data_IF_245736292583
#
_entry.id   IF_245736292583
#
_cell.length_a   1.000
_cell.length_b   1.000
_cell.length_c   1.000
_cell.angle_alpha   90.00
_cell.angle_beta   90.00
_cell.angle_gamma   90.00
#
_symmetry.space_group_name_H-M   'P 1'
#
loop_
_entity.id
_entity.type
_entity.pdbx_description
1 polymer ?
#
# COMPACT_ATOMS: atom_id res chain seq x y z
N UNK A 1 21.35 -52.27 39.91
CA UNK A 1 20.83 -50.71 39.91
C UNK A 1 21.96 -49.79 39.33
N UNK A 2 22.12 -50.01 37.89
CA UNK A 2 23.10 -49.29 37.35
C UNK A 2 22.07 -48.84 36.34
N UNK A 3 20.89 -49.26 35.99
CA UNK A 3 20.49 -49.21 34.24
C UNK A 3 19.52 -47.69 34.46
N UNK A 4 19.18 -46.95 35.60
CA UNK A 4 18.51 -45.62 36.30
C UNK A 4 19.33 -44.15 35.74
N UNK A 5 20.43 -44.39 35.76
CA UNK A 5 21.20 -43.37 35.56
C UNK A 5 21.55 -43.13 34.09
N UNK A 6 21.46 -44.21 33.43
CA UNK A 6 21.96 -43.85 31.76
C UNK A 6 20.71 -43.58 31.18
N UNK A 7 19.33 -43.04 31.14
CA UNK A 7 18.02 -42.46 30.75
C UNK A 7 18.38 -41.11 31.03
N UNK A 8 18.68 -40.61 32.12
CA UNK A 8 18.42 -39.32 32.44
C UNK A 8 19.87 -38.65 32.10
N UNK A 9 20.61 -39.46 31.52
CA UNK A 9 21.47 -38.42 30.51
C UNK A 9 21.10 -38.89 28.89
N UNK A 10 20.32 -39.56 28.86
CA UNK A 10 19.52 -39.52 27.34
C UNK A 10 18.51 -38.46 27.18
N UNK A 11 17.84 -37.82 27.98
CA UNK A 11 16.85 -36.60 28.08
C UNK A 11 17.59 -35.11 28.22
N UNK A 12 19.13 -35.38 28.32
CA UNK A 12 19.07 -34.20 28.94
C UNK A 12 19.74 -33.36 27.86
N UNK A 13 19.20 -34.30 26.18
CA UNK A 13 19.59 -33.68 25.23
C UNK A 13 18.39 -33.65 24.26
N UNK A 14 17.34 -33.08 24.59
CA UNK A 14 16.02 -32.89 23.65
C UNK A 14 16.46 -31.51 23.51
N UNK A 15 17.44 -31.01 22.24
CA UNK A 15 17.88 -30.14 21.66
C UNK A 15 15.99 -29.91 21.10
N UNK A 16 15.45 -28.29 21.97
CA UNK A 16 14.37 -28.16 20.89
C UNK A 16 15.19 -27.04 20.14
N UNK A 17 14.98 -27.98 18.80
CA UNK A 17 15.53 -27.66 17.42
C UNK A 17 13.48 -26.78 16.92
N UNK A 18 13.57 -25.91 17.83
CA UNK A 18 12.96 -25.01 17.14
C UNK A 18 13.11 -24.34 15.78
N UNK A 19 13.14 -24.96 14.98
CA UNK A 19 13.20 -24.92 13.67
C UNK A 19 12.46 -23.11 13.57
N UNK A 20 13.30 -21.79 13.50
CA UNK A 20 12.73 -20.74 13.31
C UNK A 20 12.72 -20.73 11.62
N UNK A 21 11.46 -20.95 11.64
CA UNK A 21 11.34 -20.18 10.43
C UNK A 21 11.59 -19.08 9.90
N UNK A 22 12.58 -18.73 8.90
CA UNK A 22 12.70 -17.38 8.34
C UNK A 22 11.60 -16.64 8.43
N UNK A 23 11.13 -15.82 9.02
CA UNK A 23 10.06 -15.09 8.90
C UNK A 23 9.91 -14.47 7.49
N UNK A 24 8.95 -14.58 7.12
CA UNK A 24 8.71 -14.66 5.87
C UNK A 24 7.63 -12.78 5.56
N UNK A 25 8.91 -12.17 5.39
CA UNK A 25 8.45 -10.35 4.92
C UNK A 25 7.86 -10.54 2.88
N UNK A 26 6.50 -10.35 3.47
CA UNK A 26 5.39 -10.74 1.86
C UNK A 26 5.00 -8.75 1.79
N UNK A 27 5.83 -8.52 0.73
CA UNK A 27 5.79 -7.34 0.03
C UNK A 27 4.62 -7.71 -0.95
N UNK A 28 3.65 -6.80 -1.09
CA UNK A 28 2.85 -6.67 -2.41
C UNK A 28 2.68 -5.39 -3.34
N UNK A 29 2.68 -5.42 -4.23
CA UNK A 29 2.60 -3.81 -4.90
C UNK A 29 1.37 -2.90 -4.69
N UNK A 30 1.45 -1.92 -4.51
CA UNK A 30 0.49 -1.24 -4.73
C UNK A 30 -0.23 0.22 -5.86
N UNK A 31 -1.49 0.69 -5.83
CA UNK A 31 -2.01 1.49 -6.70
C UNK A 31 -2.36 2.50 -5.98
N UNK A 32 -2.27 4.23 -6.07
CA UNK A 32 -3.21 5.26 -5.58
C UNK A 32 -3.58 5.68 -6.32
N UNK A 33 -4.69 5.95 -6.46
CA UNK A 33 -5.51 6.94 -7.19
C UNK A 33 -5.25 8.67 -6.77
N UNK A 34 -4.70 9.67 -8.02
CA UNK A 34 -4.61 10.58 -7.57
C UNK A 34 -5.74 11.77 -7.77
N UNK A 35 -6.22 12.09 -6.30
CA UNK A 35 -7.72 13.02 -6.92
C UNK A 35 -7.52 14.19 -7.88
N UNK A 36 -8.91 14.72 -7.98
CA UNK A 36 -8.74 16.05 -9.08
C UNK A 36 -8.45 17.24 -8.30
N UNK A 37 -8.00 17.26 -6.88
CA UNK A 37 -7.76 18.23 -6.42
C UNK A 37 -6.59 18.23 -6.28
N UNK A 38 -5.50 17.28 -6.51
CA UNK A 38 -4.25 17.44 -6.99
C UNK A 38 -3.41 16.97 -5.95
N UNK A 39 -4.00 16.91 -4.49
CA UNK A 39 -2.85 16.36 -3.16
C UNK A 39 -3.97 14.98 -2.74
N UNK A 40 -3.05 14.06 -3.08
CA UNK A 40 -3.01 12.61 -2.60
C UNK A 40 -2.37 12.46 -1.87
N UNK A 41 -3.51 12.22 0.22
CA UNK A 41 -2.74 11.92 0.68
C UNK A 41 -3.61 10.39 1.74
N UNK A 42 -1.94 9.81 1.84
CA UNK A 42 -1.62 8.89 2.37
C UNK A 42 -1.58 8.22 3.35
N UNK A 43 -2.46 8.18 4.58
CA UNK A 43 -2.35 7.51 6.11
C UNK A 43 -1.77 6.20 5.91
N UNK A 44 -1.27 6.28 7.17
CA UNK A 44 -0.41 5.43 7.90
C UNK A 44 -1.59 3.80 7.91
N UNK A 45 -1.52 2.76 7.52
CA UNK A 45 -0.21 2.24 6.83
C UNK A 45 0.00 2.29 5.55
N UNK A 46 -0.70 3.02 4.79
CA UNK A 46 0.15 3.78 3.53
C UNK A 46 0.33 2.81 2.62
N UNK A 47 1.49 2.18 1.73
CA UNK A 47 1.95 1.17 1.45
C UNK A 47 2.35 -0.07 1.99
N UNK A 48 2.20 -0.24 3.37
CA UNK A 48 1.96 -1.40 4.42
C UNK A 48 1.17 -1.85 4.42
N UNK A 49 -0.47 -1.65 3.96
CA UNK A 49 -1.79 -1.86 4.15
C UNK A 49 -1.95 -3.49 3.86
N UNK A 50 -1.42 -3.79 2.95
CA UNK A 50 -1.77 -5.02 2.40
C UNK A 50 -0.32 -6.33 2.14
N UNK A 51 0.48 -5.73 2.86
CA UNK A 51 1.80 -6.38 3.34
C UNK A 51 1.96 -7.52 4.61
N UNK A 52 2.90 -7.84 4.72
CA UNK A 52 2.77 -9.34 5.57
C UNK A 52 3.76 -9.92 6.04
N UNK A 53 3.90 -9.81 6.99
CA UNK A 53 5.02 -10.62 8.37
C UNK A 53 4.48 -11.80 8.87
N UNK A 54 5.05 -12.77 8.50
CA UNK A 54 4.41 -14.02 8.80
C UNK A 54 2.83 -14.65 8.70
N UNK A 55 2.25 -13.42 7.80
CA UNK A 55 0.67 -13.84 7.45
C UNK A 55 0.36 -13.02 8.33
N UNK A 56 0.85 -12.17 9.75
CA UNK A 56 0.15 -10.61 10.11
C UNK A 56 0.07 -9.81 9.51
N UNK A 57 -0.15 -8.18 9.59
CA UNK A 57 -0.15 -7.39 8.87
C UNK A 57 1.42 -6.63 9.18
N UNK A 58 1.84 -6.34 8.74
CA UNK A 58 3.22 -5.77 8.63
C UNK A 58 3.81 -4.65 9.65
N UNK A 59 2.65 -3.79 9.40
CA UNK A 59 2.57 -2.36 10.42
C UNK A 59 3.14 -2.66 11.84
N UNK A 60 1.67 -3.45 12.34
CA UNK A 60 1.60 -3.94 13.18
C UNK A 60 2.65 -4.80 14.67
N UNK A 61 3.54 -5.25 12.94
CA UNK A 61 4.92 -6.40 13.93
C UNK A 61 6.17 -5.45 13.30
N UNK A 62 5.71 -3.91 13.42
CA UNK A 62 7.25 -3.19 13.32
C UNK A 62 7.92 -3.00 12.26
N UNK A 63 7.29 -3.69 10.82
CA UNK A 63 8.03 -3.26 9.71
C UNK A 63 8.02 -1.54 9.55
N UNK A 64 8.88 -1.38 8.75
CA UNK A 64 8.98 0.24 8.32
C UNK A 64 9.43 -0.12 6.83
N UNK A 65 9.37 1.18 6.29
CA UNK A 65 9.53 1.64 5.40
C UNK A 65 10.63 2.69 4.74
N UNK A 66 11.48 2.27 3.72
CA UNK A 66 12.13 3.50 3.38
C UNK A 66 12.15 3.52 1.43
N UNK A 67 11.68 4.93 0.89
CA UNK A 67 11.96 4.92 -0.25
C UNK A 67 13.59 4.45 -0.80
N UNK A 68 13.50 3.71 -1.73
CA UNK A 68 14.95 2.97 -2.65
C UNK A 68 15.60 4.74 -3.31
N UNK A 69 16.62 4.79 -3.04
CA UNK A 69 17.68 5.76 -3.54
C UNK A 69 17.57 5.83 -5.61
N UNK A 70 17.02 6.81 -6.12
CA UNK A 70 16.93 7.28 -7.40
C UNK A 70 15.57 6.60 -7.35
N UNK A 71 14.89 5.81 -7.46
CA UNK A 71 13.52 5.66 -7.33
C UNK A 71 12.35 6.16 -7.29
N UNK A 72 12.43 7.28 -6.50
CA UNK A 72 11.27 8.32 -6.47
C UNK A 72 10.41 8.70 -7.30
N UNK A 73 9.27 9.12 -7.03
CA UNK A 73 8.20 9.66 -8.15
C UNK A 73 8.63 10.75 -9.07
N UNK A 74 8.52 10.57 -9.88
CA UNK A 74 9.44 11.93 -11.43
C UNK A 74 8.57 12.91 -11.65
N UNK A 75 7.49 13.06 -11.72
CA UNK A 75 6.11 13.89 -12.14
C UNK A 75 5.52 14.24 -11.03
N UNK A 76 5.71 14.21 -10.08
CA UNK A 76 5.49 15.26 -8.74
C UNK A 76 6.87 15.05 -7.57
N UNK A 77 5.80 15.89 -6.62
CA UNK A 77 6.71 15.77 -5.36
C UNK A 77 5.58 14.95 -4.30
N UNK A 78 6.74 14.02 -3.76
CA UNK A 78 6.14 13.31 -2.41
C UNK A 78 6.74 13.89 -1.46
N UNK A 79 5.88 13.88 -0.11
CA UNK A 79 6.50 14.44 1.08
C UNK A 79 5.93 13.19 1.81
N UNK A 80 7.30 13.37 3.19
CA UNK A 80 6.73 12.78 4.30
C UNK A 80 7.18 14.14 5.69
N UNK A 81 6.01 14.37 6.44
CA UNK A 81 5.96 15.56 7.71
C UNK A 81 6.28 16.51 6.89
N UNK A 82 5.82 17.21 5.77
CA UNK A 82 6.74 18.37 4.71
C UNK A 82 7.86 18.34 4.48
N UNK A 83 8.59 17.25 4.13
CA UNK A 83 9.85 17.15 4.01
C UNK A 83 9.82 16.35 2.31
N UNK A 84 10.56 17.14 1.42
CA UNK A 84 10.73 16.77 -0.06
C UNK A 84 11.00 15.57 -0.35
N UNK A 85 10.66 14.64 -0.99
CA UNK A 85 11.20 13.08 -1.78
C UNK A 85 11.44 12.00 -0.74
N UNK A 86 10.50 12.39 0.41
CA UNK A 86 10.24 10.88 1.40
C UNK A 86 8.81 10.35 1.06
N UNK A 87 8.82 9.33 1.76
CA UNK A 87 8.39 8.06 1.99
C UNK A 87 8.13 7.66 3.82
N UNK A 88 7.18 8.33 4.37
CA UNK A 88 7.25 8.10 6.00
C UNK A 88 7.52 6.59 6.20
N UNK A 89 8.44 6.43 7.12
CA UNK A 89 8.82 4.64 7.88
C UNK A 89 7.22 4.31 8.18
N UNK A 90 6.26 4.41 8.59
CA UNK A 90 5.06 3.98 9.25
C UNK A 90 4.29 3.91 6.99
N UNK A 91 4.64 3.97 6.31
CA UNK A 91 4.16 3.73 5.07
C UNK A 91 3.49 4.65 4.55
N UNK A 92 2.81 6.07 5.08
CA UNK A 92 2.27 7.21 5.06
C UNK A 92 3.29 8.33 3.72
N UNK A 93 2.73 8.83 2.97
CA UNK A 93 3.22 10.23 2.22
C UNK A 93 1.91 11.12 1.75
N UNK A 94 2.36 11.77 1.26
CA UNK A 94 1.42 13.07 0.60
C UNK A 94 2.73 13.11 -0.95
N UNK A 95 1.27 13.42 -1.88
CA UNK A 95 1.97 13.11 -2.98
C UNK A 95 1.34 14.94 -3.71
N UNK A 96 2.36 15.55 -4.75
CA UNK A 96 1.64 16.57 -5.38
C UNK A 96 2.17 16.50 -6.65
N UNK A 97 1.42 15.74 -8.09
CA UNK A 97 1.96 16.39 -8.94
C UNK A 97 2.07 17.60 -9.89
N UNK A 98 3.57 17.43 -10.82
CA UNK A 98 3.89 18.37 -11.02
C UNK A 98 2.71 19.15 -12.03
N UNK A 99 2.81 20.60 -12.06
CA UNK A 99 2.15 21.17 -13.01
C UNK A 99 2.83 21.74 -14.39
N UNK A 100 1.86 20.78 -15.65
CA UNK A 100 2.60 21.05 -16.62
C UNK A 100 2.66 22.19 -17.45
N UNK A 101 3.40 22.86 -17.47
CA UNK A 101 3.63 24.62 -17.92
C UNK A 101 3.13 25.03 -18.94
N UNK A 102 3.46 24.18 -20.19
CA UNK A 102 2.90 24.51 -21.39
C UNK A 102 1.47 23.83 -22.00
N UNK A 103 1.16 23.43 -21.46
CA UNK A 103 -0.22 22.52 -21.68
C UNK A 103 -1.52 22.61 -21.30
N UNK A 104 -1.20 23.06 -19.96
CA UNK A 104 -2.24 23.63 -18.92
C UNK A 104 -2.89 22.10 -18.69
N UNK A 105 -2.68 21.10 -18.72
CA UNK A 105 -3.16 19.77 -18.36
C UNK A 105 -1.79 18.39 -18.22
N UNK A 106 -2.51 18.70 -16.92
CA UNK A 106 -3.04 17.40 -16.34
C UNK A 106 -1.44 16.17 -16.06
N UNK A 107 -0.54 16.10 -15.08
CA UNK A 107 -0.19 14.58 -15.02
C UNK A 107 -0.35 13.77 -15.85
N UNK A 108 0.36 12.75 -16.60
CA UNK A 108 0.27 11.86 -17.82
C UNK A 108 0.02 10.84 -17.71
N UNK A 109 -1.39 10.26 -16.22
CA UNK A 109 -2.16 9.40 -15.66
C UNK A 109 -1.23 8.65 -15.11
N UNK A 110 0.47 8.41 -14.97
CA UNK A 110 1.05 7.26 -14.27
C UNK A 110 2.00 7.94 -13.78
N UNK A 111 2.77 7.72 -12.58
CA UNK A 111 3.84 7.95 -11.67
C UNK A 111 4.05 6.67 -10.89
N UNK A 112 5.37 6.45 -10.54
CA UNK A 112 5.66 5.23 -9.81
C UNK A 112 7.08 5.58 -9.06
N UNK A 113 6.91 4.84 -7.94
CA UNK A 113 8.68 4.59 -7.24
C UNK A 113 8.31 3.10 -6.45
N UNK A 114 9.44 3.41 -5.73
CA UNK A 114 9.98 1.60 -4.77
C UNK A 114 10.54 2.18 -3.44
N UNK A 115 9.78 1.20 -2.51
CA UNK A 115 10.53 1.14 -1.27
C UNK A 115 10.59 -0.16 -1.05
N UNK A 116 11.39 -0.05 -0.16
CA UNK A 116 12.09 -0.93 0.89
C UNK A 116 11.89 -1.31 2.28
N UNK A 117 10.66 -2.27 2.18
CA UNK A 117 10.25 -2.53 3.25
C UNK A 117 11.52 -3.61 4.49
N UNK A 118 11.24 -3.22 5.62
CA UNK A 118 12.49 -3.37 6.48
C UNK A 118 11.76 -4.23 7.81
N UNK A 119 11.85 -5.43 8.16
CA UNK A 119 11.60 -6.11 10.05
C UNK A 119 12.63 -6.07 11.10
N UNK A 120 11.77 -5.63 11.90
CA UNK A 120 12.84 -5.70 13.08
C UNK A 120 14.34 -6.69 13.39
N UNK A 121 13.60 -8.07 12.55
CA UNK A 121 14.31 -9.50 12.37
C UNK A 121 15.52 -9.05 10.99
N UNK A 122 15.21 -8.37 10.68
CA UNK A 122 16.16 -8.23 9.07
C UNK A 122 15.80 -8.63 8.02
N UNK A 123 14.67 -9.24 8.05
CA UNK A 123 14.10 -9.44 6.52
C UNK A 123 13.83 -8.55 5.71
N UNK A 124 14.23 -8.31 4.36
CA UNK A 124 13.51 -7.22 3.77
C UNK A 124 12.78 -7.38 2.41
N UNK A 125 11.87 -6.94 1.84
CA UNK A 125 11.78 -7.17 0.54
C UNK A 125 11.50 -5.60 -0.33
N UNK A 126 11.32 -5.99 -1.27
CA UNK A 126 10.75 -4.44 -2.28
C UNK A 126 9.11 -4.27 -2.91
N UNK A 127 8.51 -3.24 -2.39
CA UNK A 127 7.62 -3.25 -3.42
C UNK A 127 7.74 -1.90 -4.68
N UNK A 128 6.64 -1.68 -5.32
CA UNK A 128 6.14 -1.11 -6.05
C UNK A 128 5.14 -0.11 -6.23
N UNK A 129 5.05 1.09 -6.40
CA UNK A 129 3.96 1.32 -5.67
C UNK A 129 3.66 2.44 -7.43
N UNK A 130 2.30 2.37 -7.96
CA UNK A 130 1.92 3.21 -8.89
C UNK A 130 0.85 4.32 -8.33
N UNK A 131 1.48 5.42 -8.85
CA UNK A 131 0.14 6.51 -9.01
C UNK A 131 -0.63 6.89 -9.98
N UNK A 132 -1.73 6.87 -10.38
CA UNK A 132 -2.73 7.29 -11.03
C UNK A 132 -3.38 8.18 -11.34
N UNK A 133 -3.78 9.02 -12.36
CA UNK A 133 -4.49 9.67 -12.26
C UNK A 133 -6.16 9.21 -12.26
N UNK A 134 -7.23 9.83 -11.01
CA UNK A 134 -8.52 9.33 -11.12
C UNK A 134 -9.55 10.55 -12.60
N UNK A 135 -9.70 9.98 -13.05
CA UNK A 135 -10.46 10.09 -14.34
C UNK A 135 -11.97 10.16 -13.34
N UNK A 136 -12.24 11.41 -12.86
CA UNK A 136 -13.29 12.17 -12.24
C UNK A 136 -13.13 13.24 -12.43
N UNK A 137 -13.12 14.31 -13.29
CA UNK A 137 -13.35 15.61 -13.14
C UNK A 137 -14.47 16.16 -12.69
N UNK A 138 -14.07 17.41 -12.32
CA UNK A 138 -15.20 18.20 -11.63
C UNK A 138 -16.73 18.52 -12.14
N UNK A 139 -17.29 17.53 -12.00
CA UNK A 139 -18.60 16.81 -12.71
C UNK A 139 -19.54 18.01 -11.41
N UNK A 140 -20.29 18.89 -11.45
CA UNK A 140 -21.13 19.24 -11.15
C UNK A 140 -22.17 18.10 -10.29
N UNK A 141 -21.92 17.88 -8.94
CA UNK A 141 -23.54 16.73 -8.86
C UNK A 141 -23.07 15.45 -8.43
N UNK A 142 -22.35 14.96 -7.27
CA UNK A 142 -22.94 14.51 -6.12
C UNK A 142 -22.11 14.77 -5.03
N UNK A 143 -23.04 15.27 -4.18
CA UNK A 143 -22.36 15.71 -2.67
C UNK A 143 -22.64 13.93 -2.08
N UNK A 144 -21.52 13.37 -2.18
CA UNK A 144 -21.98 12.35 -0.59
C UNK A 144 -21.18 12.91 0.20
N UNK A 145 -23.06 13.90 1.23
CA UNK A 145 -22.64 13.60 2.72
C UNK A 145 -23.02 12.47 3.16
N UNK A 146 -21.71 12.10 3.98
CA UNK A 146 -22.29 11.16 5.40
C UNK A 146 -22.89 10.02 4.95
N UNK A 147 -22.15 8.88 4.35
CA UNK A 147 -22.31 7.19 4.77
C UNK A 147 -20.96 7.26 5.38
N UNK A 148 -21.12 7.14 6.45
CA UNK A 148 -19.54 6.47 7.30
C UNK A 148 -19.48 5.08 7.01
N UNK A 149 -19.03 4.34 6.42
CA UNK A 149 -18.51 3.21 6.40
C UNK A 149 -16.60 3.03 6.64
N UNK A 150 -16.24 2.32 7.88
CA UNK A 150 -14.74 2.49 7.86
C UNK A 150 -14.14 1.83 6.94
N UNK A 151 -13.96 2.21 5.08
CA UNK A 151 -13.01 1.50 4.31
C UNK A 151 -12.57 2.44 3.87
N UNK A 152 -11.18 2.37 4.16
CA UNK A 152 -10.30 2.93 4.10
C UNK A 152 -9.54 2.70 2.64
N UNK A 153 -10.48 3.19 2.16
CA UNK A 153 -9.96 2.90 0.31
C UNK A 153 -10.13 3.88 -0.43
N UNK A 154 -9.33 4.66 -0.91
CA UNK A 154 -9.22 5.83 -1.88
C UNK A 154 -9.35 4.82 -3.55
N UNK A 155 -9.90 3.96 -3.28
CA UNK A 155 -10.22 3.41 -4.51
C UNK A 155 -11.15 4.64 -5.15
N UNK A 156 -10.38 4.63 -6.69
CA UNK A 156 -11.03 5.39 -7.92
C UNK A 156 -11.86 4.69 -7.86
N UNK A 157 -12.92 5.02 -8.01
CA UNK A 157 -14.29 4.13 -8.61
C UNK A 157 -14.06 4.14 -10.21
N UNK A 158 -13.62 2.83 -10.78
CA UNK A 158 -13.65 2.80 -12.04
C UNK A 158 -14.77 3.05 -12.93
N UNK A 159 -15.16 3.59 -12.88
CA UNK A 159 -16.85 4.02 -13.60
C UNK A 159 -16.40 3.47 -15.35
N UNK A 160 -16.53 1.44 -15.13
CA UNK A 160 -16.81 1.05 -16.36
C UNK A 160 -17.48 -0.52 -16.10
N UNK A 161 -18.14 -0.71 -15.01
CA UNK A 161 -19.35 -1.92 -14.84
C UNK A 161 -20.76 -1.13 -14.97
N UNK A 162 -21.04 -1.04 -16.08
CA UNK A 162 -22.57 -1.22 -16.52
C UNK A 162 -22.45 -2.45 -17.72
N UNK A 163 -22.93 -3.63 -17.56
CA UNK A 163 -22.31 -4.76 -19.02
C UNK A 163 -24.10 -4.27 -19.56
N UNK A 164 -23.52 -3.97 -21.02
CA UNK A 164 -25.01 -3.82 -21.81
C UNK A 164 -26.00 -5.07 -21.84
N UNK A 165 -27.05 -4.93 -22.14
CA UNK A 165 -28.47 -5.48 -22.02
C UNK A 165 -28.97 -4.95 -20.74
N UNK A 166 -29.96 -4.27 -21.28
CA UNK A 166 -31.80 -4.64 -20.91
C UNK A 166 -32.42 -3.86 -21.82
N UNK A 167 -33.37 -4.20 -22.56
CA UNK A 167 -34.41 -3.92 -23.87
C UNK A 167 -35.83 -3.14 -22.98
N UNK A 168 -36.31 -2.78 -23.81
CA UNK A 168 -38.03 -1.96 -24.22
C UNK A 168 -38.56 -2.73 -22.92
N UNK A 169 -39.38 -1.44 -22.47
CA UNK A 169 -40.63 -1.22 -22.78
C UNK A 169 -41.13 0.15 -22.48
N UNK A 170 -41.97 0.54 -23.37
CA UNK A 170 -42.64 2.73 -22.92
C UNK A 170 -43.84 2.69 -23.97
N UNK A 171 -44.80 2.26 -24.01
CA UNK A 171 -45.91 2.59 -24.49
C UNK A 171 -46.32 3.49 -23.56
N UNK A 172 -46.76 4.18 -23.76
CA UNK A 172 -47.81 5.08 -23.46
C UNK A 172 -47.86 6.83 -24.20
N UNK A 173 -48.82 6.46 -25.67
CA UNK A 173 -49.55 7.75 -26.16
C UNK A 173 -50.78 7.27 -26.77
#
# INVERSE_FOLDING_TARGET
MKILNSILSVICLYIFATGFANAALTVVNDEFGIPASRLLQVESAGVMENDRLDGENAIEFGVTVTLIPDSGPTKGTMTCSGTSLQLCADGSFEYVPNEDPESGEVFDGSDTFQYLASSVSGETAIGVVTLTACEGGAGNGIHLRNLVIHLRIWFCARSNLLPRDYAVMGSAS
#
